data_IF_616900603407
#
_entry.id   IF_616900603407
#
_cell.length_a   1.000
_cell.length_b   1.000
_cell.length_c   1.000
_cell.angle_alpha   90.00
_cell.angle_beta   90.00
_cell.angle_gamma   90.00
#
_symmetry.space_group_name_H-M   'P 1'
#
loop_
_entity.id
_entity.type
_entity.pdbx_description
1 polymer ?
#
# COMPACT_ATOMS: atom_id res chain seq x y z
N UNK A 1 11.35 -14.64 -7.89
CA UNK A 1 11.38 -14.23 -6.74
C UNK A 1 10.04 -13.21 -6.66
N UNK A 2 9.05 -13.80 -6.60
CA UNK A 2 7.61 -12.60 -6.65
C UNK A 2 7.14 -12.55 -4.79
N UNK A 3 7.02 -11.49 -4.44
CA UNK A 3 6.49 -11.27 -3.13
C UNK A 3 4.58 -11.57 -3.19
N UNK A 4 4.07 -11.78 -1.88
CA UNK A 4 3.24 -12.28 -1.75
C UNK A 4 2.05 -10.38 -1.02
N UNK A 5 1.32 -10.61 -1.57
CA UNK A 5 0.62 -9.49 -1.21
C UNK A 5 -0.55 -9.92 -0.63
N UNK A 6 -1.22 -9.29 0.64
CA UNK A 6 -2.70 -9.65 1.39
C UNK A 6 -3.02 -8.33 1.14
N UNK A 7 -4.90 -8.22 0.75
CA UNK A 7 -6.09 -7.39 0.83
C UNK A 7 -6.66 -7.77 1.95
N UNK A 8 -7.07 -6.91 2.74
CA UNK A 8 -7.71 -6.85 3.78
C UNK A 8 -9.04 -6.47 4.11
N UNK A 9 -9.91 -7.06 4.20
CA UNK A 9 -11.56 -6.20 4.12
C UNK A 9 -11.77 -5.84 5.30
N UNK A 10 -11.56 -4.79 5.61
CA UNK A 10 -12.51 -4.06 7.10
C UNK A 10 -13.53 -3.46 7.08
N UNK A 11 -14.35 -3.99 8.37
CA UNK A 11 -15.39 -3.22 8.84
C UNK A 11 -15.92 -3.07 9.74
N UNK A 12 -16.67 -1.92 10.20
CA UNK A 12 -16.45 -1.04 11.81
C UNK A 12 -17.20 -2.51 12.61
N UNK A 13 -16.28 -2.40 14.01
CA UNK A 13 -16.34 -3.13 14.62
C UNK A 13 -17.91 -4.32 14.69
N UNK A 14 -19.00 -3.50 15.17
CA UNK A 14 -20.23 -3.41 15.32
C UNK A 14 -20.66 -4.68 13.99
N UNK A 15 -20.03 -4.70 13.15
CA UNK A 15 -19.87 -5.97 12.20
C UNK A 15 -19.67 -6.76 12.16
N UNK A 16 -18.73 -6.94 12.74
CA UNK A 16 -16.87 -8.14 12.71
C UNK A 16 -17.59 -9.60 12.87
N UNK A 17 -19.20 -9.62 13.29
CA UNK A 17 -19.15 -10.86 13.63
C UNK A 17 -20.49 -11.89 12.21
N UNK A 18 -20.15 -13.33 12.12
CA UNK A 18 -20.74 -13.70 10.89
C UNK A 18 -20.43 -13.29 9.52
N UNK A 19 -19.81 -12.01 8.87
CA UNK A 19 -19.97 -12.00 7.38
C UNK A 19 -18.77 -12.84 6.87
N UNK A 20 -19.89 -13.55 5.89
CA UNK A 20 -19.24 -14.15 4.62
C UNK A 20 -18.35 -12.66 3.24
N UNK A 21 -16.99 -12.87 3.35
CA UNK A 21 -17.00 -12.08 2.49
C UNK A 21 -17.01 -12.00 1.16
N UNK A 22 -16.73 -11.27 -0.11
CA UNK A 22 -16.60 -11.40 -1.11
C UNK A 22 -15.71 -10.58 -1.68
N UNK A 23 -14.93 -11.02 -2.76
CA UNK A 23 -13.87 -10.20 -3.04
C UNK A 23 -14.24 -10.11 -5.07
N UNK A 24 -13.47 -8.87 -5.51
CA UNK A 24 -13.95 -8.81 -7.04
C UNK A 24 -13.02 -7.99 -7.34
N UNK A 25 -12.23 -8.59 -8.35
CA UNK A 25 -11.16 -7.79 -9.37
C UNK A 25 -11.91 -7.46 -10.89
N UNK A 26 -11.39 -5.96 -10.79
CA UNK A 26 -12.03 -5.62 -12.33
C UNK A 26 -13.74 -5.68 -12.20
N UNK A 27 -14.14 -5.81 -11.35
CA UNK A 27 -15.84 -5.98 -11.43
C UNK A 27 -16.08 -7.38 -10.84
N UNK A 28 -15.37 -8.57 -11.39
CA UNK A 28 -15.27 -10.42 -11.74
C UNK A 28 -15.50 -10.90 -9.96
N UNK A 29 -15.68 -11.17 -9.77
CA UNK A 29 -15.79 -12.48 -8.88
C UNK A 29 -14.85 -13.50 -8.42
N UNK A 30 -14.26 -13.25 -7.20
CA UNK A 30 -13.16 -14.33 -6.98
C UNK A 30 -13.09 -15.14 -6.25
N UNK A 31 -13.24 -16.23 -6.00
CA UNK A 31 -13.94 -17.43 -5.49
C UNK A 31 -13.36 -17.27 -3.92
N UNK A 32 -14.18 -17.53 -2.98
CA UNK A 32 -13.72 -17.17 -1.55
C UNK A 32 -14.78 -16.55 -0.77
N UNK A 33 -14.31 -16.77 0.40
CA UNK A 33 -15.23 -15.97 1.42
C UNK A 33 -14.79 -15.33 2.75
N UNK A 34 -13.45 -15.75 2.57
CA UNK A 34 -12.19 -14.80 3.94
C UNK A 34 -12.27 -13.39 3.46
N UNK A 35 -12.34 -12.96 4.74
CA UNK A 35 -11.91 -11.54 5.08
C UNK A 35 -10.83 -10.88 4.37
N UNK A 36 -9.26 -11.88 4.39
CA UNK A 36 -8.33 -11.31 3.38
C UNK A 36 -8.36 -12.18 2.35
N UNK A 37 -7.87 -11.33 0.79
CA UNK A 37 -7.31 -11.86 0.12
C UNK A 37 -5.53 -12.12 -0.40
N UNK A 38 -5.09 -13.79 -0.22
CA UNK A 38 -3.78 -13.30 -0.42
C UNK A 38 -3.41 -13.65 -1.57
N UNK A 39 -2.76 -12.66 -2.63
CA UNK A 39 -2.12 -13.02 -3.84
C UNK A 39 -1.11 -13.54 -3.70
N UNK A 40 -0.19 -15.01 -3.94
CA UNK A 40 0.92 -15.28 -3.59
C UNK A 40 1.83 -15.13 -5.07
N UNK A 41 2.91 -15.13 -4.61
CA UNK A 41 3.85 -14.69 -5.90
C UNK A 41 3.60 -13.73 -6.68
N UNK A 42 2.78 -12.26 -6.29
CA UNK A 42 2.57 -11.13 -7.41
C UNK A 42 3.14 -11.36 -8.34
N UNK A 43 1.75 -11.25 -9.70
CA UNK A 43 2.49 -10.86 -11.12
C UNK A 43 1.53 -9.67 -11.45
N UNK A 44 2.68 -9.07 -12.57
CA UNK A 44 1.83 -8.33 -13.39
C UNK A 44 0.23 -8.53 -13.85
N UNK A 45 -0.09 -9.32 -14.41
CA UNK A 45 -1.40 -10.14 -14.88
C UNK A 45 -2.13 -10.11 -13.33
N UNK A 46 -1.44 -10.15 -12.22
CA UNK A 46 -2.65 -9.44 -10.47
C UNK A 46 -2.97 -7.84 -10.79
N UNK A 47 -2.68 -7.48 -11.53
CA UNK A 47 -2.77 -5.56 -11.26
C UNK A 47 -4.11 -5.48 -11.93
N UNK A 48 -5.25 -5.09 -10.84
CA UNK A 48 -6.47 -4.33 -11.15
C UNK A 48 -7.08 -4.05 -9.84
N UNK A 49 -8.46 -3.31 -10.42
CA UNK A 49 -9.06 -2.72 -9.06
C UNK A 49 -9.70 -3.78 -8.75
N UNK A 50 -9.49 -3.65 -6.97
CA UNK A 50 -10.12 -4.73 -5.65
C UNK A 50 -11.12 -4.06 -5.13
N UNK A 51 -12.20 -4.82 -5.46
CA UNK A 51 -12.91 -4.65 -4.19
C UNK A 51 -13.52 -5.80 -3.26
N UNK A 52 -13.74 -5.11 -2.57
CA UNK A 52 -14.73 -6.21 -1.45
C UNK A 52 -15.94 -5.96 -0.88
N UNK A 53 -16.66 -6.99 -0.10
CA UNK A 53 -18.18 -6.72 0.19
C UNK A 53 -18.43 -7.83 1.26
N UNK A 54 -19.00 -7.24 2.57
CA UNK A 54 -19.20 -8.07 3.48
C UNK A 54 -20.65 -8.81 4.04
N UNK A 55 -20.92 -10.05 3.99
CA UNK A 55 -22.61 -10.09 3.81
C UNK A 55 -23.48 -9.44 2.62
N UNK A 56 -24.47 -9.03 2.95
CA UNK A 56 -25.24 -8.29 2.02
C UNK A 56 -24.67 -6.25 2.11
N UNK A 57 -23.79 -6.16 2.72
CA UNK A 57 -23.29 -4.49 2.52
C UNK A 57 -23.10 -4.56 0.79
N UNK A 58 -22.71 -2.92 0.36
CA UNK A 58 -22.45 -2.29 -0.73
C UNK A 58 -20.97 -2.75 -0.80
N UNK A 59 -20.26 -2.86 -1.74
CA UNK A 59 -18.62 -3.38 -2.32
C UNK A 59 -18.43 -1.78 -1.66
N UNK A 60 -16.86 -2.19 -1.25
CA UNK A 60 -16.21 -1.21 -1.18
C UNK A 60 -15.49 -0.34 -2.38
N UNK A 61 -15.38 1.37 -1.72
CA UNK A 61 -14.42 1.42 -2.65
C UNK A 61 -13.17 0.90 -3.58
N UNK A 62 -12.98 0.71 -4.91
CA UNK A 62 -11.58 0.19 -5.50
C UNK A 62 -10.70 0.75 -5.12
N UNK A 63 -9.81 -0.54 -4.66
CA UNK A 63 -8.04 -0.20 -4.10
C UNK A 63 -7.53 -0.98 -5.28
N UNK A 64 -6.88 0.09 -5.97
CA UNK A 64 -5.97 -0.84 -7.29
C UNK A 64 -4.34 -0.77 -6.69
N UNK A 65 -4.48 -2.45 -7.28
CA UNK A 65 -2.73 -3.47 -7.23
C UNK A 65 -2.09 -3.06 -8.06
N UNK A 66 -1.38 -2.60 -8.04
CA UNK A 66 -0.10 -1.85 -8.88
C UNK A 66 1.18 -2.45 -8.51
N UNK A 67 1.35 -4.12 -9.58
CA UNK A 67 2.84 -4.20 -9.30
C UNK A 67 3.30 -3.68 -10.16
N UNK A 68 4.87 -3.50 -9.20
CA UNK A 68 5.91 -2.55 -9.96
C UNK A 68 7.68 -4.08 -9.80
N UNK A 69 8.20 -3.29 -11.52
CA UNK A 69 9.26 -4.33 -11.38
C UNK A 69 10.52 -3.22 -11.27
N UNK A 70 10.20 -2.37 -10.53
CA UNK A 70 11.37 -1.13 -10.01
C UNK A 70 12.56 -1.63 -9.26
N UNK A 71 13.63 -1.71 -9.10
CA UNK A 71 14.60 -1.78 -7.98
C UNK A 71 14.02 -1.46 -6.49
N UNK A 72 13.58 -0.39 -7.25
CA UNK A 72 13.47 0.47 -5.48
C UNK A 72 11.82 0.99 -6.22
N UNK A 73 10.83 0.93 -4.84
CA UNK A 73 9.52 1.16 -5.05
C UNK A 73 9.18 2.19 -3.27
N UNK A 74 8.09 3.39 -3.62
CA UNK A 74 8.01 4.03 -2.45
C UNK A 74 6.52 3.43 -2.24
N UNK A 75 6.37 2.27 -1.48
CA UNK A 75 5.29 1.92 -0.49
C UNK A 75 4.12 3.15 0.28
N UNK A 76 3.24 3.07 -0.30
CA UNK A 76 2.23 3.97 0.25
C UNK A 76 0.91 3.45 0.59
N UNK A 77 0.32 4.12 1.82
CA UNK A 77 -1.60 3.14 1.79
C UNK A 77 -2.01 3.88 0.09
N UNK A 78 -2.71 2.98 -0.12
CA UNK A 78 -3.51 3.19 -1.45
C UNK A 78 -4.72 4.76 -1.41
N UNK A 79 -5.45 4.54 -0.22
CA UNK A 79 -5.87 6.14 0.44
C UNK A 79 -5.22 6.69 1.83
N UNK A 80 -5.86 7.49 1.69
CA UNK A 80 -5.39 8.32 3.31
C UNK A 80 -6.02 9.20 3.27
N UNK A 81 -6.76 9.93 4.62
CA UNK A 81 -7.42 10.56 4.85
C UNK A 81 -7.39 11.43 6.46
N UNK A 82 -7.99 12.90 6.69
CA UNK A 82 -7.41 13.40 7.77
C UNK A 82 -7.59 12.86 8.93
N UNK A 83 -6.56 12.49 9.69
CA UNK A 83 -6.48 11.79 11.06
C UNK A 83 -5.93 10.29 10.54
N UNK A 84 -6.03 9.76 9.84
CA UNK A 84 -5.31 8.38 9.33
C UNK A 84 -4.09 8.32 9.61
N UNK A 85 -3.24 7.11 10.29
CA UNK A 85 -1.94 6.98 10.18
C UNK A 85 -1.13 6.98 9.09
N UNK A 86 -0.10 7.56 8.70
CA UNK A 86 0.32 7.81 7.46
C UNK A 86 1.94 6.90 7.69
N UNK A 87 2.24 5.49 6.81
CA UNK A 87 2.99 4.75 7.35
C UNK A 87 3.97 4.78 5.83
N UNK A 88 5.01 4.90 5.21
CA UNK A 88 5.46 5.02 4.09
C UNK A 88 6.84 3.70 4.39
N UNK A 89 6.78 3.02 3.32
CA UNK A 89 8.38 2.19 3.23
C UNK A 89 8.79 2.55 2.21
N UNK A 90 10.51 2.38 1.83
CA UNK A 90 11.55 2.08 0.88
C UNK A 90 11.38 1.03 0.66
N UNK A 91 10.93 0.12 -0.45
CA UNK A 91 10.90 -1.15 -0.70
C UNK A 91 12.27 -1.44 -1.82
N UNK A 92 12.78 -2.15 -1.48
CA UNK A 92 13.76 -2.59 -2.59
C UNK A 92 13.66 -3.72 -2.94
N UNK A 93 14.03 -4.11 -4.23
CA UNK A 93 13.61 -5.76 -4.49
C UNK A 93 14.42 -6.57 -4.19
N UNK A 94 13.82 -7.75 -3.66
CA UNK A 94 14.21 -8.57 -2.74
C UNK A 94 15.76 -9.63 -3.50
N UNK A 95 16.60 -9.64 -2.79
CA UNK A 95 18.10 -9.99 -3.23
C UNK A 95 19.02 -9.27 -3.39
N UNK A 96 18.50 -7.66 -3.58
CA UNK A 96 19.82 -7.11 -3.88
C UNK A 96 20.32 -6.50 -2.41
N UNK A 97 21.17 -6.48 -1.83
CA UNK A 97 21.93 -5.72 -0.96
C UNK A 97 22.01 -3.87 -0.65
N UNK A 98 21.23 -3.25 -0.26
CA UNK A 98 20.97 -1.76 0.00
C UNK A 98 21.16 -1.66 1.40
N UNK A 99 21.87 -0.35 1.07
CA UNK A 99 22.04 0.64 2.44
C UNK A 99 21.62 2.51 2.04
N UNK A 100 21.85 2.93 3.22
CA UNK A 100 21.93 4.62 3.01
C UNK A 100 20.36 5.15 2.85
N UNK A 101 19.17 4.63 3.12
CA UNK A 101 18.10 4.90 2.98
C UNK A 101 17.39 6.27 3.60
N UNK A 102 17.28 7.00 2.84
CA UNK A 102 16.62 8.28 2.92
C UNK A 102 15.07 8.86 2.53
N UNK A 103 14.58 9.38 3.00
CA UNK A 103 13.03 9.94 2.79
C UNK A 103 12.88 11.23 2.32
N UNK A 104 12.40 11.57 1.71
CA UNK A 104 12.39 13.25 1.02
C UNK A 104 10.57 13.67 1.07
N UNK A 105 10.56 14.76 1.23
CA UNK A 105 9.12 15.85 0.86
C UNK A 105 9.39 16.61 0.20
N UNK A 106 9.33 16.67 -1.22
CA UNK A 106 9.73 18.03 -2.00
C UNK A 106 11.46 17.27 -2.47
N UNK A 107 11.38 18.53 -1.33
CA UNK A 107 13.33 18.58 -1.69
C UNK A 107 13.76 18.64 -0.25
N UNK A 108 12.79 18.48 0.41
CA UNK A 108 13.16 18.29 1.94
C UNK A 108 13.76 16.51 2.78
N UNK A 109 14.89 16.82 3.22
CA UNK A 109 14.83 15.66 3.81
C UNK A 109 13.96 15.56 5.04
N UNK A 110 13.64 14.46 5.65
CA UNK A 110 12.45 13.96 6.68
C UNK A 110 12.68 12.97 7.11
N UNK A 111 13.58 11.94 7.05
CA UNK A 111 14.02 11.01 7.60
C UNK A 111 15.43 10.02 7.08
N UNK A 112 16.38 9.85 8.06
CA UNK A 112 17.72 9.13 7.67
C UNK A 112 18.21 8.80 9.17
N UNK A 113 18.93 7.38 9.11
CA UNK A 113 18.86 6.02 7.68
C UNK A 113 17.22 5.03 8.78
N UNK A 114 16.69 4.94 7.97
CA UNK A 114 15.11 3.95 8.19
C UNK A 114 14.63 3.71 6.90
N UNK A 115 13.97 2.84 6.71
CA UNK A 115 13.44 1.42 5.65
C UNK A 115 11.99 2.12 5.94
N UNK A 116 11.15 2.71 6.79
CA UNK A 116 10.18 2.98 6.89
C UNK A 116 9.62 4.14 8.01
N UNK A 117 8.88 4.81 7.49
CA UNK A 117 8.48 6.41 7.89
C UNK A 117 6.74 6.54 8.85
N UNK A 118 7.20 6.70 9.66
CA UNK A 118 5.92 6.79 10.19
C UNK A 118 5.30 8.18 10.79
N UNK A 119 4.69 8.82 9.92
CA UNK A 119 4.33 9.94 9.94
C UNK A 119 3.17 10.10 11.42
N UNK A 120 2.31 8.69 11.59
CA UNK A 120 1.50 9.45 12.66
C UNK A 120 -0.14 9.63 12.39
N UNK A 121 -0.80 10.80 12.72
CA UNK A 121 -1.75 11.56 12.39
C UNK A 121 -1.76 12.24 11.21
N UNK A 122 -2.05 12.25 10.07
CA UNK A 122 -1.91 13.58 8.85
C UNK A 122 -3.01 14.39 9.16
N UNK A 123 -3.11 15.47 8.15
CA UNK A 123 -4.03 16.07 7.72
C UNK A 123 -3.72 16.70 6.33
N UNK A 124 -4.70 17.19 5.56
CA UNK A 124 -4.41 18.10 4.20
C UNK A 124 -2.75 18.46 3.90
N UNK A 125 -2.06 19.06 4.81
CA UNK A 125 -0.37 19.46 4.27
C UNK A 125 0.11 18.66 4.33
N UNK A 126 -0.06 17.29 4.83
CA UNK A 126 0.67 16.36 4.57
C UNK A 126 0.70 15.90 2.93
N UNK A 127 -0.13 16.46 2.26
CA UNK A 127 -0.12 16.26 0.83
C UNK A 127 1.16 16.38 0.45
N UNK A 128 1.66 15.58 -0.93
CA UNK A 128 2.55 16.00 -1.63
C UNK A 128 3.31 14.77 -2.25
N UNK A 129 4.54 15.08 -3.02
CA UNK A 129 5.56 14.27 -3.55
C UNK A 129 6.67 13.94 -2.53
N UNK A 130 6.31 12.47 -1.76
CA UNK A 130 7.09 12.19 -1.46
C UNK A 130 8.25 10.95 -1.79
N UNK A 131 9.96 11.12 -1.87
CA UNK A 131 10.49 10.42 -2.37
C UNK A 131 11.28 9.55 -1.26
N UNK A 132 12.09 8.42 -1.52
CA UNK A 132 12.87 7.40 -1.19
C UNK A 132 13.99 7.17 -1.88
N UNK A 133 15.61 6.90 -1.65
CA UNK A 133 16.41 6.63 -2.13
C UNK A 133 16.95 5.39 -1.35
N UNK A 134 17.54 4.68 -2.14
CA UNK A 134 18.81 3.88 -1.02
C UNK A 134 19.96 3.46 -2.17
N UNK A 135 20.84 3.34 -1.80
CA UNK A 135 22.41 2.91 -2.31
C UNK A 135 21.99 1.08 -2.85
N UNK A 136 21.50 0.60 -3.55
CA UNK A 136 22.00 -1.13 -4.19
C UNK A 136 22.76 -1.27 -4.91
N UNK A 137 23.35 -2.36 -4.34
CA UNK A 137 24.28 -3.50 -4.89
C UNK A 137 24.00 -4.04 -5.97
N UNK A 138 24.85 -3.71 -7.39
CA UNK A 138 24.46 -4.34 -8.85
C UNK A 138 25.52 -4.06 -9.75
N UNK A 139 26.08 -5.53 -10.22
CA UNK A 139 27.04 -5.05 -10.91
C UNK A 139 28.10 -5.00 -10.35
N UNK A 140 28.31 -5.20 -9.32
CA UNK A 140 30.10 -4.99 -8.60
C UNK A 140 30.48 -3.46 -7.95
N UNK A 141 28.88 -2.91 -7.93
CA UNK A 141 29.04 -1.63 -7.55
C UNK A 141 28.17 -1.25 -6.79
N UNK A 142 27.63 -0.07 -5.78
CA UNK A 142 26.59 0.78 -5.16
C UNK A 142 26.19 1.96 -6.21
N UNK A 143 24.62 1.72 -6.75
CA UNK A 143 24.14 2.55 -7.25
C UNK A 143 22.83 3.17 -6.55
N UNK A 144 23.12 4.90 -6.30
CA UNK A 144 21.93 5.49 -5.84
C UNK A 144 20.38 5.14 -6.28
N UNK A 145 19.85 4.97 -5.89
CA UNK A 145 18.43 4.76 -6.79
C UNK A 145 17.30 5.55 -5.98
N UNK A 146 16.52 6.12 -7.18
CA UNK A 146 15.53 6.77 -6.52
C UNK A 146 13.94 6.32 -6.72
N UNK A 147 12.79 6.40 -5.53
CA UNK A 147 11.50 5.84 -5.91
C UNK A 147 10.71 7.42 -5.66
N UNK A 148 9.56 7.29 -6.23
CA UNK A 148 8.67 8.78 -5.39
C UNK A 148 7.75 8.50 -6.10
N UNK A 149 6.57 8.74 -5.00
CA UNK A 149 4.81 8.56 -5.09
C UNK A 149 4.09 9.58 -4.60
N UNK A 150 3.35 10.46 -5.36
CA UNK A 150 2.40 11.03 -4.50
C UNK A 150 1.02 11.18 -4.04
N UNK A 151 1.17 11.39 -2.26
CA UNK A 151 0.25 11.14 -1.76
C UNK A 151 -0.53 12.64 -1.53
N UNK A 152 -2.03 12.34 -1.52
CA UNK A 152 -3.03 12.82 -1.26
C UNK A 152 -3.92 13.07 -0.38
N UNK A 153 -3.83 13.60 1.18
CA UNK A 153 -4.74 13.22 2.44
C UNK A 153 -6.09 13.90 1.78
N UNK A 154 -7.41 13.33 2.04
CA UNK A 154 -8.67 13.54 1.53
C UNK A 154 -9.36 14.24 3.30
N UNK A 155 -10.39 14.95 3.03
CA UNK A 155 -11.24 15.85 3.52
C UNK A 155 -11.78 14.00 4.56
N UNK A 156 -11.61 13.91 5.65
CA UNK A 156 -13.18 12.39 6.72
C UNK A 156 -14.49 13.16 5.86
N UNK A 157 -14.89 11.37 5.31
CA UNK A 157 -15.86 11.77 4.71
C UNK A 157 -16.50 10.60 6.04
N UNK A 158 -17.43 11.08 6.75
CA UNK A 158 -18.04 10.09 7.64
C UNK A 158 -18.28 8.31 7.24
N UNK A 159 -17.14 7.70 6.86
CA UNK A 159 -17.51 6.39 6.35
C UNK A 159 -18.67 5.85 7.00
N UNK A 160 -19.92 5.20 5.86
CA UNK A 160 -20.77 4.01 6.10
C UNK A 160 -20.26 2.72 5.84
N UNK A 161 -18.81 2.41 5.52
CA UNK A 161 -18.73 1.67 4.32
C UNK A 161 -17.63 0.87 4.77
N UNK A 162 -17.03 -0.63 4.14
CA UNK A 162 -16.50 -1.43 4.26
C UNK A 162 -15.07 -0.81 3.28
N UNK A 163 -13.88 -0.90 3.58
CA UNK A 163 -12.35 -0.53 3.10
C UNK A 163 -11.67 -1.93 3.10
N UNK A 164 -10.45 -1.71 1.77
CA UNK A 164 -9.33 -2.45 1.55
C UNK A 164 -8.31 -2.27 2.22
N UNK A 165 -7.29 -2.75 3.10
CA UNK A 165 -6.16 -2.47 3.28
C UNK A 165 -5.44 -3.14 2.30
N UNK A 166 -3.92 -2.98 2.21
CA UNK A 166 -2.96 -3.68 1.31
C UNK A 166 -1.70 -4.13 2.44
N UNK A 167 -1.01 -4.91 2.87
CA UNK A 167 -0.14 -5.20 3.18
C UNK A 167 0.83 -6.68 2.47
N UNK A 168 2.15 -6.52 2.71
CA UNK A 168 3.17 -7.54 1.96
C UNK A 168 3.85 -8.66 3.00
N UNK A 169 3.86 -9.73 2.33
CA UNK A 169 4.38 -10.89 3.75
C UNK A 169 5.60 -11.32 3.03
#
# INVERSE_FOLDING_TARGET
WWESVTLSCNVAPTAQGNLGYSWYRNGYWIHGDQQSLVIQSARETDRGDYQCQAGASERSDPVTLDIKSDLLILQAPPAVHEGDSLCLRCHSQPGYDTRNPVFYMGDKIIQTPDTVLLMGKVNATASGTYGCIKDIYYNYVYRTTHAKHVIRVSGKVQWKQTHINESEQ
#
